data_IF_350335316024
#
_entry.id   IF_350335316024
#
_cell.length_a   1.000
_cell.length_b   1.000
_cell.length_c   1.000
_cell.angle_alpha   90.00
_cell.angle_beta   90.00
_cell.angle_gamma   90.00
#
_symmetry.space_group_name_H-M   'P 1'
#
loop_
_entity.id
_entity.type
_entity.pdbx_description
1 polymer ?
#
# COMPACT_ATOMS: atom_id res chain seq x y z
N UNK A 1 -4.92 24.74 -13.98
CA UNK A 1 -5.52 23.82 -12.80
C UNK A 1 -4.95 22.40 -13.27
N UNK A 2 -4.52 21.55 -12.93
CA UNK A 2 -3.47 20.30 -13.05
C UNK A 2 -4.64 19.43 -12.44
N UNK A 3 -5.32 18.40 -12.63
CA UNK A 3 -5.86 17.30 -12.00
C UNK A 3 -6.59 16.67 -13.00
N UNK A 4 -6.76 16.25 -14.53
CA UNK A 4 -7.48 14.79 -15.04
C UNK A 4 -6.77 13.35 -14.90
N UNK A 5 -6.63 13.19 -13.78
CA UNK A 5 -6.18 11.60 -12.89
C UNK A 5 -7.63 10.75 -12.98
N UNK A 6 -7.94 11.03 -14.49
CA UNK A 6 -9.30 10.74 -14.59
C UNK A 6 -9.06 9.16 -15.06
N UNK A 7 -8.86 8.25 -14.05
CA UNK A 7 -8.63 6.78 -14.02
C UNK A 7 -10.19 6.16 -13.95
N UNK A 8 -10.58 5.29 -14.79
CA UNK A 8 -12.17 5.30 -14.90
C UNK A 8 -12.35 3.76 -13.68
N UNK A 9 -10.68 3.71 -12.75
CA UNK A 9 -11.84 2.72 -11.48
C UNK A 9 -11.84 3.61 -10.92
N UNK A 10 -12.64 3.64 -9.19
CA UNK A 10 -13.01 4.41 -8.47
C UNK A 10 -11.82 3.85 -7.24
N UNK A 11 -11.68 5.45 -6.44
CA UNK A 11 -10.36 5.73 -5.99
C UNK A 11 -10.43 4.47 -4.75
N UNK A 12 -11.26 3.89 -4.10
CA UNK A 12 -11.24 2.73 -3.35
C UNK A 12 -10.54 1.54 -3.95
N UNK A 13 -10.70 1.29 -5.59
CA UNK A 13 -10.66 0.13 -6.33
C UNK A 13 -9.15 0.74 -6.73
N UNK A 14 -8.60 1.75 -7.48
CA UNK A 14 -7.65 2.45 -6.97
C UNK A 14 -6.09 1.84 -5.99
N UNK A 15 -6.67 2.39 -4.83
CA UNK A 15 -6.08 2.27 -3.38
C UNK A 15 -5.88 1.34 -3.63
N UNK A 16 -6.86 -0.18 -3.43
CA UNK A 16 -6.82 -1.09 -3.55
C UNK A 16 -5.79 -1.78 -4.11
N UNK A 17 -5.52 -1.56 -5.30
CA UNK A 17 -4.59 -2.24 -6.65
C UNK A 17 -3.47 -1.87 -5.87
N UNK A 18 -2.93 -0.44 -6.20
CA UNK A 18 -1.94 0.30 -5.60
C UNK A 18 -1.57 -0.64 -4.06
N UNK A 19 -1.98 -1.04 -3.19
CA UNK A 19 -1.74 -1.43 -1.84
C UNK A 19 -1.56 -3.21 -2.44
N UNK A 20 -2.35 -3.47 -3.01
CA UNK A 20 -1.93 -5.01 -3.76
C UNK A 20 -0.18 -4.78 -4.23
N UNK A 21 -0.46 -3.73 -5.13
CA UNK A 21 0.89 -3.72 -6.07
C UNK A 21 2.42 -3.33 -4.97
N UNK A 22 2.08 -2.94 -3.95
CA UNK A 22 3.21 -2.18 -3.03
C UNK A 22 3.59 -3.76 -1.90
N UNK A 23 2.42 -4.32 -2.23
CA UNK A 23 2.77 -5.57 -0.63
C UNK A 23 3.44 -6.84 -1.66
N UNK A 24 3.03 -6.82 -3.16
CA UNK A 24 3.70 -7.75 -4.06
C UNK A 24 5.68 -7.17 -4.22
N UNK A 25 5.46 -6.09 -4.80
CA UNK A 25 6.86 -5.41 -4.68
C UNK A 25 7.91 -5.60 -3.59
N UNK A 26 7.18 -5.77 -2.32
CA UNK A 26 8.15 -5.18 -1.01
C UNK A 26 8.59 -7.23 -0.60
N UNK A 27 7.69 -7.86 -0.95
CA UNK A 27 7.75 -9.20 -0.60
C UNK A 27 9.27 -9.70 -1.90
N UNK A 28 8.78 -9.23 -2.87
CA UNK A 28 9.77 -9.79 -4.11
C UNK A 28 11.28 -8.89 -3.60
N UNK A 29 11.20 -7.81 -3.03
CA UNK A 29 12.24 -6.94 -2.57
C UNK A 29 13.02 -8.13 -1.64
N UNK A 30 11.93 -8.36 -0.55
CA UNK A 30 12.72 -9.12 0.24
C UNK A 30 13.21 -10.46 0.32
N UNK A 31 13.21 -10.95 -0.90
CA UNK A 31 13.31 -12.35 -1.16
C UNK A 31 14.62 -11.83 -2.22
N UNK A 32 14.86 -10.77 -2.97
CA UNK A 32 16.26 -10.39 -3.15
C UNK A 32 17.52 -10.06 -2.30
N UNK A 33 16.94 -9.81 -1.30
CA UNK A 33 18.14 -9.38 -0.42
C UNK A 33 17.71 -10.47 0.83
N UNK A 34 17.06 -11.37 0.39
CA UNK A 34 17.84 -12.88 1.26
C UNK A 34 16.99 -12.70 2.75
N UNK A 35 15.66 -11.58 2.81
CA UNK A 35 14.84 -11.81 4.27
C UNK A 35 13.58 -12.24 3.94
N UNK A 36 13.22 -13.12 4.95
CA UNK A 36 12.37 -13.86 5.04
C UNK A 36 11.14 -12.97 5.78
N UNK A 37 10.26 -12.24 5.45
CA UNK A 37 8.99 -12.32 6.07
C UNK A 37 7.89 -13.08 6.43
N UNK A 38 7.64 -13.31 7.68
CA UNK A 38 6.74 -14.27 8.73
C UNK A 38 5.09 -13.51 7.84
N UNK A 39 5.09 -13.00 6.78
CA UNK A 39 3.72 -12.17 6.83
C UNK A 39 3.40 -13.12 5.09
N UNK A 40 2.04 -13.13 5.53
CA UNK A 40 1.47 -13.71 4.02
C UNK A 40 1.15 -11.95 3.11
N UNK A 41 0.71 -12.43 2.21
CA UNK A 41 0.73 -11.13 1.04
C UNK A 41 -0.43 -10.33 1.44
N UNK A 42 -1.51 -10.91 2.07
CA UNK A 42 -2.81 -10.19 2.98
C UNK A 42 -2.37 -9.70 3.89
N UNK A 43 -1.81 -10.03 4.66
CA UNK A 43 -1.12 -9.50 6.00
C UNK A 43 -0.12 -9.06 5.56
N UNK A 44 0.17 -8.45 5.19
CA UNK A 44 1.45 -7.72 4.80
C UNK A 44 0.81 -6.46 4.13
N UNK A 45 -0.26 -6.47 3.37
CA UNK A 45 -1.11 -5.47 2.62
C UNK A 45 -1.98 -4.32 3.58
N UNK A 46 -2.33 -5.34 4.68
CA UNK A 46 -3.16 -4.65 5.82
C UNK A 46 -2.35 -3.81 6.34
N UNK A 47 -1.18 -4.67 6.67
CA UNK A 47 0.20 -3.60 7.63
C UNK A 47 0.29 -2.52 7.09
N UNK A 48 0.62 -2.53 5.72
CA UNK A 48 0.94 -1.45 5.19
C UNK A 48 -0.05 -0.11 5.04
N UNK A 49 -1.42 -1.11 4.73
CA UNK A 49 -2.30 0.27 4.61
C UNK A 49 -2.64 0.77 5.89
N UNK A 50 -2.64 -0.22 7.50
CA UNK A 50 -2.84 0.70 8.85
C UNK A 50 -1.73 1.88 8.91
N UNK A 51 -0.37 1.02 8.57
CA UNK A 51 0.27 1.92 9.04
C UNK A 51 0.49 3.28 7.99
N UNK A 52 -0.02 3.21 6.71
CA UNK A 52 -0.18 4.66 5.94
C UNK A 52 -0.85 5.82 6.90
N UNK A 53 -2.15 4.76 6.91
CA UNK A 53 -3.53 5.27 6.90
C UNK A 53 -3.12 6.14 9.09
N UNK A 54 -2.51 5.60 9.60
CA UNK A 54 -1.99 5.87 10.88
C UNK A 54 -0.89 6.93 10.97
N UNK A 55 0.11 6.95 10.42
CA UNK A 55 1.45 7.96 9.64
C UNK A 55 0.02 9.53 9.54
N UNK A 56 -0.48 9.45 8.82
CA UNK A 56 -1.04 10.43 8.10
C UNK A 56 -2.36 11.05 8.96
N UNK A 57 -2.95 10.04 9.40
CA UNK A 57 -3.96 10.58 11.19
C UNK A 57 -3.00 10.99 12.30
N UNK A 58 -1.60 10.61 12.70
CA UNK A 58 -0.92 11.51 13.30
C UNK A 58 -0.32 12.60 13.05
N UNK A 59 -0.41 13.01 11.60
CA UNK A 59 0.49 14.19 11.26
C UNK A 59 -0.61 15.22 11.09
N UNK A 60 -1.80 14.66 10.48
CA UNK A 60 -2.87 15.71 10.44
C UNK A 60 -4.48 15.72 10.44
N UNK A 61 -4.22 14.65 11.34
CA UNK A 61 -5.38 14.24 12.23
C UNK A 61 -5.59 15.67 13.13
N UNK A 62 -7.17 15.95 13.56
CA UNK A 62 -7.73 16.70 14.49
C UNK A 62 -6.61 17.03 15.95
#
# INVERSE_FOLDING_TARGET
MNTLNQSCLPVEVRTAVYRRALAHAYLDTCVSHGVRLGYSLDELQMTIAMDIEGYFVRQHGP
#
